data_IF_684923057337
#
_entry.id   IF_684923057337
#
_cell.length_a   1.000
_cell.length_b   1.000
_cell.length_c   1.000
_cell.angle_alpha   90.00
_cell.angle_beta   90.00
_cell.angle_gamma   90.00
#
_symmetry.space_group_name_H-M   'P 1'
#
loop_
_entity.id
_entity.type
_entity.pdbx_description
1 polymer ?
#
# COMPACT_ATOMS: atom_id res chain seq x y z
N UNK A 1 3.10 -9.03 28.10
CA UNK A 1 2.93 -8.17 27.09
C UNK A 1 1.96 -7.51 26.73
N UNK A 2 1.55 -6.39 27.08
CA UNK A 2 0.48 -5.90 26.13
C UNK A 2 0.13 -6.18 25.40
N UNK A 3 -1.27 -6.20 24.64
CA UNK A 3 -1.85 -6.82 23.54
C UNK A 3 -1.58 -6.10 22.65
N UNK A 4 -1.17 -5.89 21.03
CA UNK A 4 -0.71 -4.92 20.10
C UNK A 4 -2.38 -4.57 19.64
N UNK A 5 -2.81 -3.26 19.38
CA UNK A 5 -3.62 -2.88 18.93
C UNK A 5 -3.33 -2.07 17.60
N UNK A 6 -4.83 -2.29 16.96
CA UNK A 6 -4.80 -1.63 15.95
C UNK A 6 -4.75 -0.10 16.10
N UNK A 7 -4.96 0.63 16.61
CA UNK A 7 -4.66 2.18 17.26
C UNK A 7 -3.02 1.91 17.84
N UNK A 8 -2.48 1.16 18.18
CA UNK A 8 -1.11 1.68 18.69
C UNK A 8 -0.23 1.46 17.09
N UNK A 9 -0.45 0.61 16.15
CA UNK A 9 0.49 0.69 15.05
C UNK A 9 -0.12 1.64 14.07
N UNK A 10 -1.64 2.45 14.02
CA UNK A 10 -1.87 3.44 14.02
C UNK A 10 -0.92 4.90 14.08
N UNK A 11 -0.93 4.65 16.04
CA UNK A 11 -0.35 5.80 15.82
C UNK A 11 1.13 5.85 15.84
N UNK A 12 1.93 4.18 15.98
CA UNK A 12 3.22 5.07 15.87
C UNK A 12 3.69 4.93 14.21
N UNK A 13 2.80 4.53 13.22
CA UNK A 13 3.03 4.86 11.92
C UNK A 13 3.24 6.19 11.61
N UNK A 14 1.93 6.76 12.06
CA UNK A 14 1.67 8.18 12.40
C UNK A 14 2.96 9.16 12.60
N UNK A 15 3.66 8.99 13.90
CA UNK A 15 4.36 9.30 14.45
C UNK A 15 5.65 9.23 13.55
N UNK A 16 5.61 7.92 12.95
CA UNK A 16 7.00 7.84 12.20
C UNK A 16 7.38 8.85 10.62
N UNK A 17 6.03 9.27 10.45
CA UNK A 17 5.51 10.10 9.40
C UNK A 17 5.25 9.63 8.18
N UNK A 18 4.04 8.55 8.61
CA UNK A 18 3.41 7.78 7.55
C UNK A 18 2.09 8.91 7.83
N UNK A 19 1.54 9.19 6.19
CA UNK A 19 0.37 10.28 6.19
C UNK A 19 -1.26 9.09 6.58
N UNK A 20 -1.33 8.03 6.21
CA UNK A 20 -2.34 7.50 6.34
C UNK A 20 -1.49 5.81 6.52
N UNK A 21 -2.52 5.09 7.53
CA UNK A 21 -2.14 4.20 8.17
C UNK A 21 -3.74 3.48 7.99
N UNK A 22 -3.86 1.40 7.67
CA UNK A 22 -5.64 1.38 7.55
C UNK A 22 -5.07 0.08 7.71
N UNK A 23 -5.96 -0.73 7.98
CA UNK A 23 -5.79 -2.30 8.32
C UNK A 23 -6.72 -3.23 7.82
N UNK A 24 -6.69 -3.96 7.09
CA UNK A 24 -7.39 -5.05 6.35
C UNK A 24 -7.21 -6.27 7.01
N UNK A 25 -8.16 -7.38 7.48
CA UNK A 25 -8.01 -8.53 7.34
C UNK A 25 -7.56 -9.56 6.66
N UNK A 26 -7.26 -10.63 6.66
CA UNK A 26 -6.88 -11.84 5.15
C UNK A 26 -7.67 -11.88 5.02
N UNK A 27 -8.87 -12.14 5.21
CA UNK A 27 -10.15 -12.53 4.75
C UNK A 27 -11.01 -11.41 3.37
N UNK A 28 -10.25 -10.08 3.65
CA UNK A 28 -10.77 -9.28 2.49
C UNK A 28 -10.02 -9.44 1.15
N UNK A 29 -9.12 -10.73 1.25
CA UNK A 29 -8.31 -11.26 0.03
C UNK A 29 -8.95 -12.14 -0.46
N UNK A 30 -10.06 -12.33 0.02
CA UNK A 30 -10.63 -13.97 -0.90
C UNK A 30 -10.82 -13.82 -2.01
N UNK A 31 -10.58 -14.40 -3.02
CA UNK A 31 -10.74 -14.72 -4.09
C UNK A 31 -9.45 -14.03 -5.26
N UNK A 32 -8.58 -13.52 -4.53
CA UNK A 32 -7.41 -12.87 -5.39
C UNK A 32 -6.61 -14.38 -6.11
N UNK A 33 -6.13 -13.98 -6.90
CA UNK A 33 -5.31 -14.71 -7.67
C UNK A 33 -4.20 -15.24 -6.78
N UNK A 34 -4.06 -16.57 -6.87
CA UNK A 34 -2.99 -17.10 -5.72
C UNK A 34 -1.71 -16.61 -5.74
N UNK A 35 -1.21 -15.95 -6.82
CA UNK A 35 0.19 -15.26 -6.64
C UNK A 35 -0.17 -13.88 -6.52
N UNK A 36 -1.14 -13.31 -5.83
CA UNK A 36 -1.59 -12.12 -5.51
C UNK A 36 -1.92 -11.91 -4.08
N UNK A 37 -2.36 -13.31 -3.66
CA UNK A 37 -2.61 -13.06 -2.18
C UNK A 37 -2.09 -12.70 -1.42
N UNK A 38 -2.13 -12.30 -0.21
CA UNK A 38 -0.43 -11.88 1.01
C UNK A 38 -0.75 -13.14 1.57
N UNK A 39 -1.53 -14.28 1.85
CA UNK A 39 -1.22 -15.43 2.33
C UNK A 39 -0.14 -16.41 1.69
N UNK A 40 0.15 -16.02 0.44
CA UNK A 40 0.98 -16.80 -0.72
C UNK A 40 2.67 -16.50 0.00
N UNK A 41 2.52 -15.31 0.88
CA UNK A 41 3.83 -14.45 1.09
C UNK A 41 4.17 -14.96 2.27
N UNK A 42 3.20 -14.90 3.17
CA UNK A 42 2.73 -15.20 4.89
C UNK A 42 1.89 -15.98 4.99
N UNK A 43 1.75 -17.43 5.09
CA UNK A 43 0.46 -18.57 5.61
C UNK A 43 -0.05 -17.85 6.65
N UNK A 44 0.68 -17.81 7.63
CA UNK A 44 -0.43 -17.17 8.86
C UNK A 44 -0.43 -16.10 8.88
N UNK A 45 -0.46 -15.14 7.74
CA UNK A 45 -1.05 -13.97 8.11
C UNK A 45 -2.72 -13.86 8.57
N UNK A 46 -2.75 -12.79 9.20
CA UNK A 46 -4.15 -12.37 9.71
C UNK A 46 -4.39 -10.95 9.26
N UNK A 47 -3.72 -10.11 9.40
CA UNK A 47 -3.54 -8.56 8.92
C UNK A 47 -2.55 -8.36 7.86
N UNK A 48 -3.58 -7.29 7.22
CA UNK A 48 -2.42 -6.64 6.22
C UNK A 48 -2.59 -5.04 6.66
N UNK A 49 -1.43 -4.21 6.82
CA UNK A 49 -1.02 -2.84 7.28
C UNK A 49 -0.90 -2.17 6.34
N UNK A 50 -1.67 -1.27 5.28
CA UNK A 50 -1.16 -0.88 4.12
C UNK A 50 -0.93 0.67 4.55
N UNK A 51 0.32 1.77 4.22
CA UNK A 51 0.30 2.52 5.22
C UNK A 51 0.69 3.38 3.57
N UNK A 52 0.54 5.11 3.72
CA UNK A 52 0.42 5.87 3.02
C UNK A 52 1.15 7.14 2.99
N UNK A 53 2.39 7.10 2.55
CA UNK A 53 2.69 9.18 2.21
C UNK A 53 2.21 9.83 0.95
N UNK A 54 2.07 10.90 1.21
CA UNK A 54 1.64 12.02 0.22
C UNK A 54 2.78 12.38 -0.64
N UNK A 55 2.34 12.03 -2.00
CA UNK A 55 2.95 13.33 -2.82
C UNK A 55 2.70 14.84 -2.67
N UNK A 56 3.87 15.60 -2.66
CA UNK A 56 3.35 16.90 -2.53
C UNK A 56 2.98 17.65 -4.00
N UNK A 57 1.71 18.54 -3.48
CA UNK A 57 1.67 19.23 -4.41
C UNK A 57 2.29 19.69 -5.83
N UNK A 58 3.45 20.48 -4.61
CA UNK A 58 4.73 21.25 -5.48
C UNK A 58 5.01 20.54 -6.60
N UNK A 59 5.22 19.44 -6.27
CA UNK A 59 6.01 18.54 -6.91
C UNK A 59 5.77 18.70 -8.84
N UNK A 60 4.82 18.81 -8.73
CA UNK A 60 4.07 18.96 -10.48
C UNK A 60 4.36 20.52 -10.62
N UNK A 61 4.67 21.46 -9.67
CA UNK A 61 4.60 22.94 -10.07
C UNK A 61 5.95 23.30 -11.76
N UNK A 62 6.87 22.21 -11.29
CA UNK A 62 8.17 22.57 -12.13
C UNK A 62 7.52 22.34 -13.91
N UNK A 63 6.82 21.20 -13.93
CA UNK A 63 6.13 20.46 -14.79
C UNK A 63 5.48 20.97 -15.27
N UNK A 64 4.10 21.61 -14.79
CA UNK A 64 2.97 22.58 -15.00
C UNK A 64 3.35 24.10 -15.64
N UNK A 65 4.36 24.55 -15.39
CA UNK A 65 5.02 25.79 -15.98
C UNK A 65 6.20 25.42 -17.01
N UNK A 66 6.48 23.99 -17.26
CA UNK A 66 7.69 23.87 -18.22
C UNK A 66 8.71 23.99 -17.86
N UNK A 67 8.95 24.27 -16.30
CA UNK A 67 10.75 25.29 -16.05
C UNK A 67 11.72 24.22 -14.86
N UNK A 68 10.68 22.74 -15.01
CA UNK A 68 12.03 21.85 -13.87
C UNK A 68 11.39 21.15 -13.30
N UNK A 69 12.13 20.05 -13.68
CA UNK A 69 11.18 18.43 -13.81
C UNK A 69 12.29 17.66 -12.75
N UNK A 70 13.14 17.98 -12.07
CA UNK A 70 14.09 16.84 -11.11
C UNK A 70 13.14 16.58 -9.88
N UNK A 71 12.34 17.69 -9.55
CA UNK A 71 11.44 17.58 -8.09
C UNK A 71 10.60 16.20 -8.45
N UNK A 72 9.42 16.26 -9.46
CA UNK A 72 8.60 15.29 -9.82
C UNK A 72 9.50 14.16 -9.68
N UNK A 73 10.58 13.60 -10.34
CA UNK A 73 11.38 12.65 -10.68
C UNK A 73 11.77 12.30 -9.25
N UNK A 74 12.59 13.03 -8.29
CA UNK A 74 12.91 12.80 -6.92
C UNK A 74 11.90 12.54 -5.54
N UNK A 75 10.72 13.06 -5.57
CA UNK A 75 10.34 13.68 -4.76
C UNK A 75 8.83 13.47 -4.86
N UNK A 76 8.34 12.81 -6.68
CA UNK A 76 6.98 12.58 -6.66
C UNK A 76 7.09 11.32 -6.69
N UNK A 77 6.97 10.72 -8.36
CA UNK A 77 6.10 8.68 -8.11
C UNK A 77 7.49 7.78 -7.56
N UNK A 78 8.75 8.31 -8.22
CA UNK A 78 9.36 7.12 -8.42
C UNK A 78 10.86 7.08 -7.22
N UNK A 79 11.33 7.78 -7.30
CA UNK A 79 13.09 8.60 -6.89
C UNK A 79 12.88 8.46 -5.25
N UNK A 80 13.10 9.14 -4.66
CA UNK A 80 13.57 9.03 -2.94
C UNK A 80 12.07 8.87 -2.55
N UNK A 81 11.39 9.57 -2.49
CA UNK A 81 9.74 9.01 -2.10
C UNK A 81 9.32 7.71 -1.29
N UNK A 82 10.25 7.11 -2.93
CA UNK A 82 9.39 5.21 -2.78
C UNK A 82 10.82 4.50 -2.30
N UNK A 83 12.02 4.82 -2.47
CA UNK A 83 13.44 4.08 -2.32
C UNK A 83 13.76 4.23 -1.21
N UNK A 84 13.31 5.68 -0.25
CA UNK A 84 14.12 6.10 0.82
C UNK A 84 12.54 6.22 1.95
N UNK A 85 12.21 7.71 1.58
CA UNK A 85 11.21 8.13 2.84
C UNK A 85 9.62 7.11 2.80
N UNK A 86 9.65 5.85 1.90
CA UNK A 86 8.49 5.08 2.45
C UNK A 86 8.88 4.16 3.26
N UNK A 87 10.11 3.24 2.70
CA UNK A 87 10.47 2.35 3.10
C UNK A 87 10.99 2.40 4.82
N UNK A 88 11.72 3.63 5.37
CA UNK A 88 11.90 3.64 6.65
C UNK A 88 11.01 3.58 7.37
N UNK A 89 10.42 4.47 7.38
CA UNK A 89 8.51 4.12 8.43
C UNK A 89 8.08 3.35 8.21
N UNK A 90 7.95 2.53 7.13
CA UNK A 90 7.43 0.97 7.10
C UNK A 90 8.42 0.28 7.83
N UNK A 91 9.86 0.38 7.75
CA UNK A 91 10.59 -0.84 8.25
C UNK A 91 10.19 -0.98 9.88
N UNK A 92 10.70 0.75 9.85
CA UNK A 92 10.44 1.12 11.93
C UNK A 92 9.54 0.26 11.92
N UNK A 93 8.19 0.33 11.57
CA UNK A 93 6.72 -0.02 11.54
C UNK A 93 6.52 -1.59 11.92
N UNK A 94 7.18 -2.11 11.23
CA UNK A 94 7.17 -3.77 10.85
C UNK A 94 8.32 -4.02 12.28
N UNK A 95 9.62 -3.58 13.22
CA UNK A 95 10.23 -3.75 13.69
C UNK A 95 9.39 -3.17 14.71
N UNK A 96 8.24 -2.35 14.98
CA UNK A 96 7.41 -2.17 16.03
C UNK A 96 6.56 -3.39 16.51
N UNK A 97 5.99 -3.94 15.60
CA UNK A 97 5.40 -4.87 15.06
C UNK A 97 5.72 -6.54 16.00
N UNK A 98 6.69 -6.90 15.31
CA UNK A 98 8.00 -8.03 15.91
C UNK A 98 8.08 -7.37 17.20
N UNK A 99 8.53 -6.06 17.85
CA UNK A 99 8.84 -6.46 19.19
C UNK A 99 7.27 -6.42 20.18
N UNK A 100 6.54 -6.63 19.53
CA UNK A 100 5.15 -6.96 20.55
C UNK A 100 4.93 -8.81 19.59
N UNK A 101 5.99 -9.45 19.22
CA UNK A 101 6.20 -10.63 19.49
C UNK A 101 5.32 -11.63 18.45
N UNK A 102 4.91 -11.01 16.85
CA UNK A 102 3.99 -10.55 16.27
C UNK A 102 4.99 -10.82 14.51
N UNK A 103 4.90 -11.59 13.85
CA UNK A 103 6.20 -11.47 12.53
C UNK A 103 5.70 -10.67 11.61
N UNK A 104 6.38 -9.88 11.07
CA UNK A 104 5.46 -8.74 10.23
C UNK A 104 7.04 -8.42 9.08
N UNK A 105 6.15 -8.95 7.82
CA UNK A 105 6.84 -8.68 6.29
C UNK A 105 6.49 -7.71 5.53
N UNK A 106 7.92 -6.55 5.97
CA UNK A 106 7.54 -5.16 5.07
C UNK A 106 7.44 -5.37 3.68
N UNK A 107 6.19 -5.06 2.84
CA UNK A 107 5.75 -5.50 1.77
C UNK A 107 6.30 -4.53 0.86
N UNK A 108 7.28 -3.83 -0.05
CA UNK A 108 7.78 -3.36 -1.00
C UNK A 108 7.27 -3.48 -2.38
N UNK A 109 6.32 -2.76 -3.19
CA UNK A 109 5.48 -3.11 -4.31
C UNK A 109 6.66 -2.47 -5.33
N UNK A 110 7.61 -3.38 -5.69
CA UNK A 110 8.43 -3.73 -6.73
C UNK A 110 7.89 -3.93 -8.34
N UNK A 111 8.35 -3.36 -8.89
CA UNK A 111 7.84 -3.76 -10.63
C UNK A 111 8.19 -4.88 -10.77
N UNK A 112 7.04 -5.93 -10.63
CA UNK A 112 7.27 -7.65 -11.03
C UNK A 112 8.49 -7.88 -11.88
N UNK A 113 8.99 -9.07 -11.81
CA UNK A 113 9.96 -9.29 -12.82
C UNK A 113 9.07 -9.87 -14.18
N UNK A 114 9.71 -9.13 -15.24
CA UNK A 114 9.36 -9.58 -16.61
C UNK A 114 8.66 -11.07 -16.74
N UNK A 115 9.57 -12.07 -16.46
CA UNK A 115 9.60 -13.73 -16.04
C UNK A 115 9.70 -14.34 -15.22
N UNK A 116 9.05 -13.99 -13.78
CA UNK A 116 8.95 -14.63 -12.78
C UNK A 116 9.17 -16.53 -13.14
N UNK A 117 10.07 -16.84 -12.08
CA UNK A 117 9.87 -18.73 -12.89
C UNK A 117 8.71 -18.97 -12.52
N UNK A 118 7.75 -20.12 -13.24
CA UNK A 118 6.63 -20.56 -13.20
C UNK A 118 6.57 -21.59 -11.91
N UNK A 119 8.33 -22.44 -11.94
CA UNK A 119 7.92 -23.52 -11.03
C UNK A 119 7.97 -23.16 -9.85
N UNK A 120 7.37 -23.47 -8.82
CA UNK A 120 6.92 -23.55 -7.05
C UNK A 120 8.74 -23.80 -6.58
N UNK A 121 9.37 -23.07 -5.88
CA UNK A 121 10.53 -23.04 -5.31
C UNK A 121 10.13 -24.64 -4.15
N UNK A 122 8.71 -24.86 -3.77
CA UNK A 122 8.38 -25.74 -2.93
C UNK A 122 7.17 -26.53 -3.53
N UNK A 123 7.08 -27.83 -3.09
CA UNK A 123 5.66 -28.43 -3.42
C UNK A 123 4.01 -27.81 -2.74
N UNK A 124 3.43 -27.52 -3.61
CA UNK A 124 2.16 -26.95 -3.16
C UNK A 124 2.31 -25.75 -3.09
N UNK A 125 3.23 -24.72 -3.07
CA UNK A 125 3.35 -23.37 -3.35
C UNK A 125 3.28 -22.73 -4.54
N UNK A 126 3.57 -21.19 -4.62
CA UNK A 126 2.74 -20.34 -5.86
C UNK A 126 4.22 -20.47 -6.42
N UNK A 127 4.90 -19.82 -7.41
CA UNK A 127 5.86 -19.62 -8.01
C UNK A 127 6.43 -18.10 -7.26
N UNK A 128 7.63 -18.28 -6.76
CA UNK A 128 8.27 -16.87 -6.11
C UNK A 128 7.34 -15.84 -6.99
N UNK A 129 8.39 -14.65 -6.47
CA UNK A 129 7.49 -12.97 -7.20
C UNK A 129 5.88 -13.16 -6.46
N UNK A 130 5.63 -13.80 -5.33
CA UNK A 130 4.21 -13.21 -4.81
C UNK A 130 4.20 -11.30 -5.39
N UNK A 131 3.33 -11.00 -5.81
CA UNK A 131 2.83 -9.74 -5.88
C UNK A 131 1.49 -9.31 -5.22
N UNK A 132 1.38 -8.55 -4.53
CA UNK A 132 0.56 -8.00 -3.83
C UNK A 132 -0.15 -6.48 -4.46
N UNK A 133 -1.28 -6.89 -5.00
CA UNK A 133 -2.02 -5.54 -5.51
C UNK A 133 -1.73 -4.24 -4.62
N UNK A 134 -1.47 -3.77 -4.52
CA UNK A 134 -1.14 -2.83 -3.11
C UNK A 134 -2.15 -1.74 -3.70
N UNK A 135 -3.02 -1.25 -4.72
CA UNK A 135 -4.04 -0.56 -4.80
C UNK A 135 -5.06 -1.17 -3.87
N UNK A 136 -5.40 -2.71 -4.72
CA UNK A 136 -6.56 -3.04 -3.70
C UNK A 136 -6.19 -3.52 -2.50
N UNK A 137 -4.84 -3.62 -1.74
CA UNK A 137 -4.54 -3.54 -0.54
C UNK A 137 -4.96 -2.32 0.29
N UNK A 138 -4.90 -1.20 -0.55
CA UNK A 138 -5.59 0.20 -0.04
C UNK A 138 -6.76 0.07 0.03
N UNK A 139 -7.55 -0.56 -0.73
CA UNK A 139 -9.27 -0.16 -0.63
C UNK A 139 -9.42 -1.12 0.08
N UNK A 140 -8.92 -2.15 0.29
CA UNK A 140 -9.20 -3.41 1.51
C UNK A 140 -8.71 -2.91 2.72
N UNK A 141 -8.43 -1.97 3.03
CA UNK A 141 -7.63 -1.43 4.14
C UNK A 141 -8.42 0.23 4.36
N UNK A 142 -9.72 0.29 3.74
CA UNK A 142 -10.46 1.18 3.84
C UNK A 142 -9.24 2.68 4.12
N UNK A 143 -8.37 2.76 3.64
CA UNK A 143 -7.86 3.60 2.67
C UNK A 143 -8.19 4.81 1.53
N UNK A 144 -9.04 3.96 0.81
CA UNK A 144 -9.69 4.69 0.08
C UNK A 144 -10.42 3.86 -1.40
N UNK A 145 -10.34 4.38 -2.65
CA UNK A 145 -11.41 3.67 -3.63
C UNK A 145 -10.51 3.93 -5.04
N UNK A 146 -10.41 3.22 -6.06
CA UNK A 146 -10.04 2.52 -7.12
C UNK A 146 -11.22 3.69 -8.41
N UNK A 147 -10.22 4.43 -8.70
CA UNK A 147 -11.41 5.68 -9.74
C UNK A 147 -11.61 4.52 -10.98
N UNK A 148 -12.48 5.53 -11.60
CA UNK A 148 -11.96 5.31 -13.22
C UNK A 148 -11.69 4.84 -13.74
N UNK A 149 -9.98 5.54 -13.80
CA UNK A 149 -8.70 5.47 -14.41
C UNK A 149 -8.11 4.63 -13.62
N UNK A 150 -8.59 3.53 -12.74
CA UNK A 150 -7.84 2.36 -12.18
C UNK A 150 -6.65 2.80 -11.30
N UNK A 151 -6.91 4.48 -10.71
CA UNK A 151 -5.70 4.68 -9.85
C UNK A 151 -6.58 4.87 -8.72
N UNK A 152 -5.59 4.68 -7.74
CA UNK A 152 -6.53 4.63 -6.36
C UNK A 152 -6.50 6.12 -5.79
N UNK A 153 -7.45 6.50 -5.05
CA UNK A 153 -7.90 7.73 -4.06
C UNK A 153 -7.93 7.55 -3.09
N UNK A 154 -7.64 8.52 -2.15
CA UNK A 154 -7.69 8.81 -0.69
C UNK A 154 -8.94 10.24 -0.53
N UNK A 155 -9.44 10.15 0.47
CA UNK A 155 -10.44 11.11 1.05
C UNK A 155 -9.28 12.37 0.94
N UNK A 156 -8.27 12.08 2.03
CA UNK A 156 -7.31 13.62 2.38
C UNK A 156 -6.28 14.13 0.96
N UNK A 157 -5.85 13.05 0.23
CA UNK A 157 -4.76 13.27 -1.15
C UNK A 157 -5.39 13.18 -2.68
N UNK A 158 -6.25 12.38 -2.38
CA UNK A 158 -6.78 12.39 -3.98
C UNK A 158 -6.53 11.11 -4.41
N UNK A 159 -5.08 11.62 -5.45
CA UNK A 159 -4.37 10.22 -5.99
C UNK A 159 -3.30 10.34 -5.89
N UNK A 160 -2.91 11.69 -5.17
CA UNK A 160 -1.81 11.75 -4.53
C UNK A 160 -0.93 11.02 -3.45
N UNK A 161 -1.01 9.97 -3.39
CA UNK A 161 -0.05 8.67 -2.72
C UNK A 161 0.95 8.05 -3.16
N UNK A 162 1.87 7.57 -2.42
CA UNK A 162 2.20 5.89 -2.29
C UNK A 162 1.89 5.42 -1.77
N UNK A 163 1.54 3.85 -1.82
CA UNK A 163 1.53 3.17 -0.83
C UNK A 163 2.20 1.95 -0.98
N UNK A 164 2.42 1.28 0.35
CA UNK A 164 3.04 0.32 0.76
C UNK A 164 2.25 -0.74 1.64
N UNK A 165 2.76 -1.71 2.40
CA UNK A 165 2.06 -2.55 3.15
C UNK A 165 2.95 -3.71 4.17
N UNK A 166 2.44 -4.11 5.39
CA UNK A 166 3.36 -5.29 6.19
C UNK A 166 2.06 -5.91 6.02
N UNK A 167 2.57 -7.39 5.77
CA UNK A 167 1.90 -8.61 5.85
C UNK A 167 2.39 -9.30 7.64
N UNK A 168 1.10 -9.01 7.86
CA UNK A 168 1.84 -10.00 9.69
C UNK A 168 0.60 -10.76 10.07
N UNK A 169 0.96 -11.78 11.20
CA UNK A 169 0.35 -12.40 12.08
C UNK A 169 -0.29 -12.20 13.43
N UNK A 170 -0.41 -10.71 13.67
CA UNK A 170 -1.09 -9.92 14.31
C UNK A 170 -2.45 -10.40 14.00
N UNK A 171 -3.34 -10.30 14.83
CA UNK A 171 -4.64 -10.21 14.64
C UNK A 171 -5.42 -8.61 14.85
N UNK A 172 -5.37 -7.79 13.87
CA UNK A 172 -5.91 -6.09 14.19
C UNK A 172 -6.93 -6.56 13.85
N UNK A 173 -7.97 -5.37 14.33
CA UNK A 173 -9.11 -4.89 13.97
C UNK A 173 -9.09 -4.10 12.67
N UNK A 174 -9.93 -4.68 11.63
CA UNK A 174 -9.71 -3.56 10.29
C UNK A 174 -10.35 -2.60 10.20
N UNK A 175 -10.02 -1.86 9.06
CA UNK A 175 -10.79 -0.17 9.40
C UNK A 175 -12.20 -0.39 8.40
N UNK A 176 -13.15 0.23 8.87
CA UNK A 176 -14.62 0.38 7.72
C UNK A 176 -14.09 0.49 6.74
N UNK A 177 -14.42 -0.36 5.50
CA UNK A 177 -14.45 -0.17 4.09
C UNK A 177 -15.15 1.27 3.51
N UNK A 178 -14.56 1.81 2.83
CA UNK A 178 -15.04 3.51 2.23
C UNK A 178 -15.94 2.77 1.17
N UNK A 179 -17.46 3.36 1.42
CA UNK A 179 -18.42 2.94 0.47
C UNK A 179 -18.33 3.17 -1.17
N UNK A 180 -18.08 2.11 -1.97
CA UNK A 180 -18.05 2.70 -3.62
C UNK A 180 -18.72 3.85 -4.00
N UNK A 181 -18.09 4.86 -5.09
CA UNK A 181 -18.33 6.20 -5.54
C UNK A 181 -17.87 7.08 -4.44
N UNK A 182 -17.66 6.84 -3.40
CA UNK A 182 -17.18 7.95 -2.31
C UNK A 182 -16.61 9.46 -3.11
N UNK A 183 -15.17 9.13 -3.69
CA UNK A 183 -14.16 9.69 -4.32
C UNK A 183 -14.52 9.67 -5.72
N UNK A 184 -14.76 8.43 -6.55
CA UNK A 184 -15.23 8.75 -7.81
C UNK A 184 -16.50 8.57 -8.40
N UNK A 185 -17.16 9.78 -8.37
CA UNK A 185 -18.66 9.64 -9.45
C UNK A 185 -18.85 9.33 -10.86
N UNK A 186 -17.72 8.50 -11.29
CA UNK A 186 -17.72 8.21 -12.82
C UNK A 186 -17.88 9.52 -13.46
N UNK A 187 -17.30 10.96 -13.32
CA UNK A 187 -17.67 11.93 -13.96
C UNK A 187 -17.03 11.96 -15.40
N UNK A 188 -16.25 10.85 -15.43
CA UNK A 188 -15.27 10.78 -16.96
C UNK A 188 -14.34 11.40 -17.09
N UNK A 189 -13.81 13.04 -16.46
CA UNK A 189 -13.05 13.38 -16.89
C UNK A 189 -11.69 13.08 -16.85
N UNK A 190 -11.40 12.24 -16.01
CA UNK A 190 -10.23 11.31 -16.95
C UNK A 190 -9.96 10.71 -17.97
N UNK A 191 -11.36 10.47 -18.53
CA UNK A 191 -11.13 9.55 -20.19
C UNK A 191 -11.18 10.82 -21.24
N UNK A 192 -11.71 12.13 -20.87
CA UNK A 192 -11.74 13.24 -21.47
C UNK A 192 -10.74 13.66 -21.75
N UNK A 193 -9.80 13.98 -20.64
CA UNK A 193 -8.47 14.75 -20.43
C UNK A 193 -7.44 13.80 -20.95
N UNK A 194 -7.88 12.67 -21.34
CA UNK A 194 -6.22 11.27 -21.78
C UNK A 194 -6.55 11.64 -23.01
N UNK A 195 -5.16 12.33 -23.75
CA UNK A 195 -4.77 12.29 -25.18
C UNK A 195 -4.53 11.23 -26.06
#
# INVERSE_FOLDING_TARGET
MTQLTAQDVKRFGTERGLDLVGIANIERFEGAPPRMHPAAIMPRAKSVVVVARRILRGNWRGIEEGTYWPTYTYFGYHGLLNSFFMPMPLYDLACFIEDHGHEAVPYYPGVPEKQPPEQPLRPGAVGPDVHLQIRIAGTAAGLGEMGWAKVFMTKKFGPRVRLHAIITEAELEPDPLMEPGTLCDRCMACVKGCT
#
